data_IF_918951521881
#
_entry.id   IF_918951521881
#
_cell.length_a   1.000
_cell.length_b   1.000
_cell.length_c   1.000
_cell.angle_alpha   90.00
_cell.angle_beta   90.00
_cell.angle_gamma   90.00
#
_symmetry.space_group_name_H-M   'P 1'
#
loop_
_entity.id
_entity.type
_entity.pdbx_description
1 polymer ?
#
# COMPACT_ATOMS: atom_id res chain seq x y z
N UNK A 1 -14.28 18.16 11.23
CA UNK A 1 -12.89 17.23 10.97
C UNK A 1 -12.39 16.68 9.38
N UNK A 2 -11.61 16.58 8.57
CA UNK A 2 -11.87 15.88 7.65
C UNK A 2 -11.67 14.76 7.12
N UNK A 3 -12.73 13.90 6.60
CA UNK A 3 -12.55 12.48 6.68
C UNK A 3 -11.88 11.88 5.80
N UNK A 4 -10.87 11.30 5.73
CA UNK A 4 -10.32 10.53 5.20
C UNK A 4 -10.88 9.48 4.59
N UNK A 5 -10.95 7.90 5.30
CA UNK A 5 -11.47 6.98 4.86
C UNK A 5 -12.60 6.68 5.71
N UNK A 6 -13.28 6.21 4.78
CA UNK A 6 -14.72 6.29 5.73
C UNK A 6 -15.61 4.35 4.87
N UNK A 7 -15.61 3.55 6.15
CA UNK A 7 -16.50 2.80 6.09
C UNK A 7 -18.21 2.42 6.73
N UNK A 8 -19.11 2.24 6.08
CA UNK A 8 -19.82 2.14 6.02
C UNK A 8 -20.87 0.70 6.32
N UNK A 9 -21.09 0.18 6.77
CA UNK A 9 -21.72 -1.03 7.45
C UNK A 9 -21.31 -1.86 6.35
N UNK A 10 -19.93 -2.45 6.12
CA UNK A 10 -18.58 -3.00 4.90
C UNK A 10 -18.70 -4.15 5.49
N UNK A 11 -19.31 -5.12 4.90
CA UNK A 11 -19.13 -6.75 4.46
C UNK A 11 -18.11 -7.39 3.87
N UNK A 12 -17.37 -8.83 4.33
CA UNK A 12 -16.69 -9.47 3.22
C UNK A 12 -17.19 -10.40 3.51
N UNK A 13 -17.45 -11.64 2.81
CA UNK A 13 -18.15 -12.79 2.49
C UNK A 13 -17.42 -13.43 1.20
N UNK A 14 -16.43 -14.93 1.44
CA UNK A 14 -15.80 -15.62 0.04
C UNK A 14 -16.56 -16.70 0.83
N UNK A 15 -16.86 -17.69 -0.14
CA UNK A 15 -17.71 -18.39 -0.36
C UNK A 15 -18.90 -18.74 1.28
N UNK A 16 -18.55 -19.25 2.03
CA UNK A 16 -19.49 -19.40 2.98
C UNK A 16 -19.22 -18.48 4.16
N UNK A 17 -17.94 -18.11 4.14
CA UNK A 17 -17.39 -17.28 5.23
C UNK A 17 -17.22 -16.00 5.09
N UNK A 18 -18.12 -15.62 6.39
CA UNK A 18 -18.07 -14.16 6.75
C UNK A 18 -16.76 -13.92 7.26
N UNK A 19 -15.93 -12.96 6.78
CA UNK A 19 -14.55 -12.20 7.39
C UNK A 19 -15.06 -11.00 8.33
N UNK A 20 -15.46 -10.37 7.09
CA UNK A 20 -15.69 -8.89 8.07
C UNK A 20 -17.52 -9.05 7.98
N UNK A 21 -18.01 -8.68 9.12
CA UNK A 21 -19.61 -8.20 9.64
C UNK A 21 -19.57 -6.61 10.26
N UNK A 22 -20.36 -6.19 9.14
CA UNK A 22 -20.69 -5.06 9.55
C UNK A 22 -20.03 -4.10 10.61
N UNK A 23 -18.98 -4.09 9.53
CA UNK A 23 -17.67 -2.76 9.69
C UNK A 23 -18.20 -1.48 9.60
N UNK A 24 -18.36 -0.53 10.87
CA UNK A 24 -18.35 1.05 10.50
C UNK A 24 -16.99 1.32 11.20
N UNK A 25 -16.19 2.07 10.30
CA UNK A 25 -15.08 3.24 10.77
C UNK A 25 -14.42 3.89 10.09
N UNK A 26 -14.14 5.47 10.86
CA UNK A 26 -13.74 6.21 10.11
C UNK A 26 -12.58 7.05 10.27
N UNK A 27 -11.98 7.33 9.38
CA UNK A 27 -10.30 8.07 10.00
C UNK A 27 -10.26 9.54 9.50
N UNK A 28 -9.62 9.97 10.12
CA UNK A 28 -9.17 11.93 9.76
C UNK A 28 -7.86 11.92 9.25
N UNK A 29 -7.46 13.38 9.02
CA UNK A 29 -6.21 14.10 8.60
C UNK A 29 -5.59 13.47 9.72
N UNK A 30 -3.90 12.93 9.96
CA UNK A 30 -3.53 13.39 11.07
C UNK A 30 -3.12 12.36 12.01
N UNK A 31 -4.59 11.22 12.24
CA UNK A 31 -4.79 9.94 12.88
C UNK A 31 -3.92 8.89 12.77
N UNK A 32 -3.41 8.29 13.89
CA UNK A 32 -2.62 7.26 13.68
C UNK A 32 -3.62 6.05 14.34
N UNK A 33 -3.50 5.29 14.02
CA UNK A 33 -4.70 3.77 13.97
C UNK A 33 -3.85 2.51 14.25
N UNK A 34 -4.24 2.04 15.21
CA UNK A 34 -3.54 0.62 15.31
C UNK A 34 -4.55 -0.77 15.09
N UNK A 35 -4.67 -1.59 14.15
CA UNK A 35 -5.68 -2.18 14.27
C UNK A 35 -5.37 -3.90 14.67
N UNK A 36 -5.76 -4.10 16.03
CA UNK A 36 -5.48 -5.42 16.81
C UNK A 36 -6.46 -6.22 16.57
N UNK A 37 -6.47 -7.68 17.02
CA UNK A 37 -6.80 -8.59 16.97
C UNK A 37 -6.38 -9.76 16.51
N UNK A 38 -6.61 -10.81 16.73
CA UNK A 38 -6.37 -12.64 16.94
C UNK A 38 -6.06 -12.54 14.71
N UNK A 39 -5.27 -13.88 14.87
CA UNK A 39 -4.84 -14.11 13.47
C UNK A 39 -6.01 -14.84 13.02
N UNK A 40 -6.51 -14.50 11.90
CA UNK A 40 -7.80 -14.61 11.14
C UNK A 40 -9.03 -13.74 11.38
N UNK A 41 -8.59 -12.71 12.44
CA UNK A 41 -9.81 -11.97 12.52
C UNK A 41 -10.25 -11.22 11.41
N UNK A 42 -9.32 -11.05 10.46
CA UNK A 42 -10.12 -9.81 9.58
C UNK A 42 -9.13 -9.09 9.03
N UNK A 43 -7.84 -8.66 9.78
CA UNK A 43 -6.96 -7.62 9.83
C UNK A 43 -6.55 -7.26 8.88
N UNK A 44 -5.88 -8.03 7.46
CA UNK A 44 -5.63 -7.89 6.16
C UNK A 44 -7.07 -7.47 5.79
N UNK A 45 -7.77 -8.22 5.56
CA UNK A 45 -9.17 -8.12 5.09
C UNK A 45 -9.35 -6.35 4.78
N UNK A 46 -9.69 -6.09 6.17
CA UNK A 46 -9.94 -4.88 6.30
C UNK A 46 -9.12 -3.68 5.52
N UNK A 47 -7.65 -3.90 6.15
CA UNK A 47 -6.97 -2.66 5.38
C UNK A 47 -6.66 -2.86 3.85
N UNK A 48 -7.24 -4.35 2.92
CA UNK A 48 -6.97 -4.13 1.74
C UNK A 48 -8.30 -3.42 1.54
N UNK A 49 -9.56 -3.66 1.68
CA UNK A 49 -10.54 -3.32 1.51
C UNK A 49 -10.51 -1.43 1.69
N UNK A 50 -10.12 -1.09 2.56
CA UNK A 50 -9.50 0.48 3.18
C UNK A 50 -8.99 0.87 1.97
N UNK A 51 -8.08 0.16 1.92
CA UNK A 51 -7.21 1.04 0.41
C UNK A 51 -7.34 0.50 -1.00
N UNK A 52 -8.51 0.12 -1.41
CA UNK A 52 -9.37 -0.23 -2.59
C UNK A 52 -9.08 -1.23 -3.06
N UNK A 53 -7.76 -2.09 -2.17
CA UNK A 53 -7.48 -3.45 -2.73
C UNK A 53 -8.40 -4.55 -3.10
N UNK A 54 -9.04 -4.56 -1.87
CA UNK A 54 -10.70 -5.93 -2.39
C UNK A 54 -11.68 -4.93 -2.17
N UNK A 55 -12.79 -4.97 -3.04
CA UNK A 55 -14.21 -4.97 -2.98
C UNK A 55 -14.59 -5.69 -1.52
N UNK A 56 -15.83 -4.89 -0.87
CA UNK A 56 -16.38 -5.25 0.06
C UNK A 56 -17.48 -5.75 -0.80
N UNK A 57 -18.28 -7.19 -0.09
CA UNK A 57 -19.54 -7.70 -0.67
C UNK A 57 -20.68 -7.02 -0.66
N UNK A 58 -20.79 -6.31 0.69
CA UNK A 58 -21.77 -5.03 0.57
C UNK A 58 -21.18 -3.89 1.57
N UNK A 59 -22.22 -2.64 1.92
CA UNK A 59 -21.68 -1.88 2.50
C UNK A 59 -20.90 -0.92 1.41
N UNK A 60 -20.74 0.41 1.99
CA UNK A 60 -19.88 1.38 1.38
C UNK A 60 -18.60 1.76 1.62
N UNK A 61 -17.52 2.16 0.85
CA UNK A 61 -16.11 2.13 1.10
C UNK A 61 -16.13 3.92 0.64
N UNK A 62 -15.58 4.75 1.10
CA UNK A 62 -15.40 5.95 0.88
C UNK A 62 -14.01 6.36 0.80
N UNK A 63 -13.23 7.18 -0.21
CA UNK A 63 -11.71 7.98 0.58
C UNK A 63 -12.21 9.50 -0.50
N UNK A 64 -11.85 10.14 1.11
CA UNK A 64 -12.19 11.60 0.39
C UNK A 64 -13.07 12.39 0.29
N UNK A 65 -14.30 11.30 0.73
CA UNK A 65 -15.85 11.30 0.60
C UNK A 65 -16.10 11.03 -0.76
N UNK A 66 -15.52 10.50 -1.48
CA UNK A 66 -15.30 10.02 -2.71
C UNK A 66 -15.46 8.20 -2.72
N UNK A 67 -16.92 8.00 -3.81
CA UNK A 67 -16.95 6.26 -3.31
C UNK A 67 -15.76 5.73 -4.01
N UNK A 68 -15.01 4.86 -3.18
CA UNK A 68 -13.83 4.42 -3.63
C UNK A 68 -13.41 3.75 -5.14
N UNK A 69 -14.62 2.79 -5.47
CA UNK A 69 -14.81 2.37 -6.67
C UNK A 69 -15.10 2.98 -7.49
N UNK A 70 -15.27 4.18 -7.67
CA UNK A 70 -15.37 5.43 -9.09
C UNK A 70 -14.12 6.11 -8.66
N UNK A 71 -12.95 6.26 -8.26
CA UNK A 71 -11.83 6.65 -8.40
C UNK A 71 -10.69 6.02 -9.02
N UNK A 72 -10.20 6.54 -10.06
CA UNK A 72 -9.16 6.05 -11.06
C UNK A 72 -8.01 5.08 -10.17
N UNK A 73 -8.20 3.77 -10.21
CA UNK A 73 -6.99 3.03 -9.94
C UNK A 73 -5.52 3.36 -9.85
N UNK A 74 -5.36 4.48 -10.17
CA UNK A 74 -3.79 5.06 -9.96
C UNK A 74 -3.93 6.50 -9.71
N UNK A 75 -5.39 7.19 -9.19
CA UNK A 75 -5.49 8.46 -8.29
C UNK A 75 -5.07 7.76 -6.81
N UNK A 76 -6.08 6.61 -6.59
CA UNK A 76 -5.93 6.13 -5.66
C UNK A 76 -4.77 5.34 -4.69
N UNK A 77 -4.20 5.15 -5.65
CA UNK A 77 -2.45 4.20 -5.52
C UNK A 77 -1.86 5.25 -4.96
N UNK A 78 -1.79 6.18 -6.15
CA UNK A 78 -1.01 7.26 -5.10
C UNK A 78 -0.93 7.95 -3.69
N UNK A 79 -2.41 8.31 -3.87
CA UNK A 79 -2.96 9.13 -2.16
C UNK A 79 -3.16 7.95 -1.68
N UNK A 80 -3.26 6.69 -1.39
CA UNK A 80 -3.34 5.52 -0.14
C UNK A 80 -2.23 4.40 -0.66
N UNK A 81 -1.02 4.51 0.04
CA UNK A 81 -0.24 3.23 0.17
C UNK A 81 -0.50 2.17 0.86
N UNK A 82 -0.79 1.07 0.29
CA UNK A 82 -0.84 -0.16 1.37
C UNK A 82 0.84 -0.77 1.28
N UNK A 83 1.69 -0.74 2.48
CA UNK A 83 2.97 -1.78 2.70
C UNK A 83 2.30 -3.09 2.72
N UNK A 84 2.88 -4.11 2.01
CA UNK A 84 3.05 -5.42 2.47
C UNK A 84 3.89 -5.85 1.61
N UNK A 85 4.63 -7.08 2.64
CA UNK A 85 5.12 -8.18 1.60
C UNK A 85 4.39 -9.01 0.66
N UNK A 86 3.16 -9.29 0.81
CA UNK A 86 2.79 -9.39 -0.81
C UNK A 86 2.65 -8.59 -1.70
N UNK A 87 2.17 -7.47 -1.33
CA UNK A 87 2.62 -6.48 -2.56
C UNK A 87 3.82 -6.85 -3.76
N UNK A 88 4.69 -7.13 -3.12
CA UNK A 88 6.14 -7.44 -3.80
C UNK A 88 6.42 -8.51 -4.01
N UNK A 89 5.40 -9.71 -4.31
CA UNK A 89 5.20 -11.09 -4.99
C UNK A 89 5.17 -10.50 -6.70
N UNK A 90 4.65 -9.86 -6.88
CA UNK A 90 4.18 -9.42 -8.15
C UNK A 90 5.66 -8.84 -9.44
N UNK A 91 6.78 -8.25 -8.40
CA UNK A 91 7.81 -7.98 -9.04
C UNK A 91 8.56 -8.90 -9.13
N UNK A 92 9.38 -8.78 -9.93
CA UNK A 92 10.61 -9.68 -11.16
C UNK A 92 11.41 -9.94 -9.76
N UNK A 93 11.73 -10.99 -9.42
CA UNK A 93 12.48 -11.23 -8.59
C UNK A 93 14.37 -10.95 -8.63
N UNK A 94 14.68 -10.44 -10.31
CA UNK A 94 15.75 -9.66 -10.26
C UNK A 94 16.02 -8.47 -10.62
N UNK A 95 14.65 -7.29 -10.14
CA UNK A 95 15.20 -6.21 -10.17
C UNK A 95 16.00 -5.59 -9.16
N UNK A 96 16.68 -4.58 -9.24
CA UNK A 96 17.23 -4.00 -8.41
C UNK A 96 16.75 -3.09 -7.17
N UNK A 97 17.17 -3.09 -5.94
CA UNK A 97 16.54 -2.38 -5.57
C UNK A 97 15.83 -0.86 -5.63
N UNK A 98 16.66 -0.05 -6.17
CA UNK A 98 16.38 0.90 -6.97
C UNK A 98 15.03 1.21 -7.68
N UNK A 99 15.09 0.07 -8.25
CA UNK A 99 13.83 -0.35 -9.52
C UNK A 99 12.69 -1.06 -8.95
N UNK A 100 12.84 -1.18 -7.85
CA UNK A 100 11.81 -1.58 -6.78
C UNK A 100 11.32 -0.81 -6.05
N UNK A 101 11.96 0.67 -5.49
CA UNK A 101 11.30 1.53 -4.95
C UNK A 101 10.74 2.42 -6.14
N UNK A 102 11.45 2.62 -7.27
CA UNK A 102 11.27 3.49 -8.53
C UNK A 102 9.58 3.13 -9.27
N UNK A 103 9.20 2.00 -9.03
CA UNK A 103 8.25 1.46 -9.66
C UNK A 103 6.98 2.12 -8.79
N UNK A 104 7.26 2.82 -7.86
CA UNK A 104 5.79 2.58 -7.60
C UNK A 104 5.36 4.18 -7.76
N UNK A 105 5.96 5.26 -8.10
CA UNK A 105 5.82 6.66 -8.53
C UNK A 105 4.69 6.34 -9.58
N UNK A 106 4.68 5.63 -10.30
CA UNK A 106 3.48 5.55 -11.39
C UNK A 106 2.44 4.48 -10.89
N UNK A 107 2.22 4.31 -9.38
CA UNK A 107 1.03 2.89 -8.95
C UNK A 107 1.02 2.00 -9.80
N UNK A 108 2.11 0.94 -9.88
CA UNK A 108 2.29 0.34 -11.45
C UNK A 108 2.99 -1.10 -10.31
N UNK A 109 2.18 -2.23 -10.94
CA UNK A 109 2.80 -3.05 -9.81
C UNK A 109 3.92 -3.86 -10.69
N UNK A 110 3.83 -3.99 -12.10
CA UNK A 110 4.82 -4.26 -13.08
C UNK A 110 5.83 -3.12 -13.62
N UNK A 111 6.68 -3.37 -13.86
CA UNK A 111 8.13 -2.37 -14.65
C UNK A 111 7.96 -3.01 -15.91
N UNK A 112 7.36 -2.27 -16.36
CA UNK A 112 7.65 -1.70 -17.90
C UNK A 112 8.62 -0.79 -18.67
N UNK A 113 9.33 -1.09 -18.95
CA UNK A 113 10.60 0.10 -20.23
C UNK A 113 9.87 1.72 -19.58
N UNK A 114 9.57 2.07 -18.27
CA UNK A 114 10.02 3.75 -18.30
C UNK A 114 10.84 4.17 -17.88
N UNK A 115 11.64 5.03 -18.95
CA UNK A 115 12.57 5.87 -18.73
C UNK A 115 12.40 7.03 -16.74
N UNK A 116 12.54 6.58 -15.88
CA UNK A 116 12.05 7.30 -14.84
C UNK A 116 13.23 8.63 -15.20
N UNK A 117 12.59 10.09 -14.68
CA UNK A 117 13.09 11.23 -14.24
C UNK A 117 13.72 10.82 -13.00
N UNK A 118 15.20 12.03 -13.45
CA UNK A 118 16.39 12.09 -12.54
C UNK A 118 15.79 12.60 -11.13
N UNK A 119 14.93 12.81 -11.04
CA UNK A 119 13.98 12.96 -9.46
C UNK A 119 13.71 11.69 -8.89
N UNK A 120 12.80 11.20 -9.77
CA UNK A 120 12.67 9.94 -9.18
C UNK A 120 13.09 8.94 -8.16
N UNK A 121 14.60 9.11 -9.49
CA UNK A 121 15.73 8.56 -9.13
C UNK A 121 16.43 9.07 -7.73
N UNK A 122 16.42 10.30 -7.77
CA UNK A 122 16.98 11.12 -6.49
C UNK A 122 15.77 11.31 -5.54
N UNK A 123 14.56 10.90 -5.59
CA UNK A 123 13.56 10.60 -4.18
C UNK A 123 13.71 9.09 -3.89
N UNK A 124 13.67 7.96 -4.47
CA UNK A 124 14.39 6.78 -4.31
C UNK A 124 15.22 6.79 -3.21
N UNK A 125 16.18 7.44 -3.72
CA UNK A 125 17.51 7.49 -3.06
C UNK A 125 17.55 8.01 -2.01
N UNK A 126 16.82 9.01 -1.52
CA UNK A 126 16.41 9.77 -0.29
C UNK A 126 15.90 9.15 0.63
N UNK A 127 14.70 8.17 0.04
CA UNK A 127 13.74 7.08 0.71
C UNK A 127 15.06 5.65 1.40
N UNK A 128 15.53 5.28 0.35
CA UNK A 128 16.58 4.38 0.72
C UNK A 128 17.46 4.61 2.08
N UNK A 129 17.85 5.79 1.83
CA UNK A 129 18.78 6.67 2.79
C UNK A 129 18.38 7.18 4.29
N UNK A 130 16.89 7.43 4.30
CA UNK A 130 15.73 7.35 5.28
C UNK A 130 15.79 5.89 6.56
N UNK A 131 16.09 5.08 5.45
CA UNK A 131 15.62 3.65 5.96
C UNK A 131 17.40 2.96 6.05
N UNK A 132 18.24 3.77 6.10
CA UNK A 132 19.55 2.64 6.12
C UNK A 132 19.70 1.81 5.60
N UNK A 133 19.04 1.52 3.96
CA UNK A 133 19.21 0.55 2.97
C UNK A 133 20.21 1.02 1.58
N UNK A 134 20.32 2.18 1.12
CA UNK A 134 20.49 2.82 0.68
C UNK A 134 22.30 2.53 -0.15
N UNK A 135 22.48 1.61 0.66
CA UNK A 135 24.28 0.83 -0.02
C UNK A 135 23.71 -0.67 -0.57
N UNK A 136 21.80 -0.58 -0.59
CA UNK A 136 21.84 -1.72 -1.37
C UNK A 136 21.09 -1.64 -2.35
N UNK A 137 21.26 -0.45 -2.85
CA UNK A 137 19.89 0.51 -4.24
C UNK A 137 20.41 -0.46 -5.50
N UNK A 138 21.62 -1.48 -5.68
CA UNK A 138 21.91 -1.87 -7.30
C UNK A 138 22.18 -3.56 -6.61
N UNK A 139 21.51 -3.98 -5.67
CA UNK A 139 21.45 -5.35 -5.33
C UNK A 139 20.36 -5.80 -5.78
N UNK A 140 20.13 -6.78 -6.09
CA UNK A 140 18.62 -7.27 -6.90
C UNK A 140 18.21 -7.88 -5.04
N UNK A 141 16.61 -7.55 -5.70
CA UNK A 141 15.83 -7.41 -4.22
C UNK A 141 15.74 -8.88 -3.48
N UNK A 142 15.72 -10.09 -4.47
CA UNK A 142 15.26 -11.49 -4.05
C UNK A 142 16.86 -11.84 -2.97
N UNK A 143 17.70 -11.01 -3.20
CA UNK A 143 19.04 -11.44 -2.29
C UNK A 143 19.29 -10.87 -0.93
N UNK A 144 17.78 -10.23 -0.66
CA UNK A 144 18.15 -9.24 0.49
C UNK A 144 17.48 -10.24 1.78
N UNK A 145 18.02 -10.12 2.67
CA UNK A 145 17.15 -10.68 4.25
C UNK A 145 15.30 -10.03 4.73
N UNK A 146 15.32 -10.63 5.06
CA UNK A 146 13.61 -10.05 5.70
C UNK A 146 13.17 -8.87 5.89
N UNK A 147 14.48 -8.60 7.07
CA UNK A 147 14.27 -7.13 7.49
C UNK A 147 14.38 -5.99 6.36
N UNK A 148 15.38 -6.09 5.71
CA UNK A 148 16.12 -5.50 4.39
C UNK A 148 15.01 -5.10 3.29
N UNK A 149 14.51 -6.22 3.17
CA UNK A 149 12.97 -6.16 2.03
C UNK A 149 12.07 -5.51 2.78
N UNK A 150 11.88 -5.76 3.88
CA UNK A 150 10.43 -4.86 5.11
C UNK A 150 10.83 -3.19 4.46
N UNK A 151 12.00 -2.98 4.87
CA UNK A 151 12.76 -1.32 5.05
C UNK A 151 12.40 -0.65 3.45
N UNK A 152 12.80 -1.94 2.66
CA UNK A 152 12.79 -1.33 1.13
C UNK A 152 11.20 -0.91 0.80
N UNK A 153 10.26 -1.90 1.17
CA UNK A 153 8.97 -2.20 0.95
C UNK A 153 8.26 -0.42 1.42
N UNK A 154 8.76 -0.26 2.38
CA UNK A 154 8.76 0.84 3.71
C UNK A 154 8.91 2.73 2.74
N UNK A 155 10.20 2.14 2.02
CA UNK A 155 10.59 3.42 1.60
C UNK A 155 9.63 3.09 -0.08
N UNK A 156 9.64 2.20 -0.60
CA UNK A 156 8.52 1.86 -1.61
C UNK A 156 7.46 2.54 -1.27
N UNK A 157 6.68 2.34 -0.32
CA UNK A 157 5.26 2.79 0.48
C UNK A 157 5.61 4.25 0.02
N UNK A 158 6.36 5.17 0.36
CA UNK A 158 6.47 6.16 0.40
C UNK A 158 6.77 6.80 -0.68
N UNK A 159 7.14 6.55 -1.89
CA UNK A 159 7.68 7.04 -3.38
C UNK A 159 6.78 7.72 -3.55
N UNK A 160 5.05 7.53 -3.73
CA UNK A 160 4.57 8.56 -4.06
C UNK A 160 3.60 9.80 -3.37
N UNK A 161 4.39 9.93 -2.17
CA UNK A 161 4.04 10.87 -0.87
C UNK A 161 2.72 10.76 -0.46
N UNK A 162 1.76 9.70 -0.35
CA UNK A 162 0.50 9.42 -0.38
C UNK A 162 0.16 9.70 0.93
N UNK A 163 -1.50 10.63 0.63
CA UNK A 163 -1.67 11.01 2.04
C UNK A 163 -1.96 9.99 2.89
N UNK A 164 -2.35 8.68 3.12
CA UNK A 164 -2.67 7.73 4.01
C UNK A 164 -1.55 6.56 3.95
N UNK A 165 -0.83 5.87 4.86
CA UNK A 165 0.34 4.99 4.77
C UNK A 165 -0.54 3.79 5.22
N UNK A 166 -0.80 2.41 4.90
CA UNK A 166 -1.24 1.27 5.65
C UNK A 166 -0.50 0.49 5.75
N UNK A 167 0.04 -0.09 6.82
CA UNK A 167 1.15 -1.18 7.35
C UNK A 167 0.37 -2.88 7.44
N UNK A 168 0.50 -3.55 6.65
CA UNK A 168 0.11 -4.63 6.93
C UNK A 168 1.14 -6.10 6.62
#
# INVERSE_FOLDING_TARGET
MNTVIELDDVALTRGETKILNDITWSTHRGEQWAVLGANGAGKTSLVRIASGKVQATSGSVRFDGNPINDLQPQELASRCSLVSLSTTQRLRASMRVIDVVRSAAWGISAPFVETYEDIDTQRARDLLGLFSVDHLEERPFHTLSEGERQRIVLARGLMSDPEVLILD
#
